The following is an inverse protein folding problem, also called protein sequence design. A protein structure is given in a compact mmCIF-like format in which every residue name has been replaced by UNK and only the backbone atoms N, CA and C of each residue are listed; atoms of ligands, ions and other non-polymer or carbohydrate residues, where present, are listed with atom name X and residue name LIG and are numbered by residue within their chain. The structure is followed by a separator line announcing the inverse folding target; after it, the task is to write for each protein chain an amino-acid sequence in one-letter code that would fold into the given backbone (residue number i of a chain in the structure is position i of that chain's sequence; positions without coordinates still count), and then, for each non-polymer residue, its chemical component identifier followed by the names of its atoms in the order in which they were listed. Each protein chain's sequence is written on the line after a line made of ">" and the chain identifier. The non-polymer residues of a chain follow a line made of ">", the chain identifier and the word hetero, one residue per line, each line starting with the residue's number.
data_IF_291316348138
#
_entry.id   IF_291316348138
#
_cell.length_a   1.000
_cell.length_b   1.000
_cell.length_c   1.000
_cell.angle_alpha   90.00
_cell.angle_beta   90.00
_cell.angle_gamma   90.00
#
_symmetry.space_group_name_H-M   'P 1'
#
loop_
_entity.id
_entity.type
_entity.pdbx_description
1 polymer ?
#
# COMPACT_ATOMS: atom_id res chain seq x y z
N UNK A 1 -10.42 8.38 -12.19
CA UNK A 1 -9.75 9.29 -12.21
C UNK A 1 -8.65 9.02 -12.83
N UNK A 2 -7.53 9.94 -12.86
CA UNK A 2 -5.80 9.77 -13.12
C UNK A 2 -5.40 9.22 -12.27
N UNK A 3 -4.74 7.96 -12.54
CA UNK A 3 -3.80 7.19 -11.65
C UNK A 3 -2.69 7.63 -11.72
N UNK A 4 -1.57 7.83 -10.55
CA UNK A 4 -0.22 8.23 -11.00
C UNK A 4 0.41 6.71 -11.16
N UNK A 5 1.78 6.65 -12.12
CA UNK A 5 2.51 5.73 -12.51
C UNK A 5 3.24 4.96 -11.53
N UNK A 6 3.19 3.82 -11.64
CA UNK A 6 3.78 2.57 -10.50
C UNK A 6 5.45 3.03 -10.82
N UNK A 7 6.42 3.37 -9.69
CA UNK A 7 7.63 3.02 -10.02
C UNK A 7 7.99 1.99 -8.34
N UNK A 8 7.71 0.71 -9.51
CA UNK A 8 8.86 -0.36 -8.56
C UNK A 8 10.20 -0.12 -8.23
N UNK A 9 10.25 -0.30 -7.26
CA UNK A 9 11.69 -0.50 -6.22
C UNK A 9 11.80 -1.66 -5.84
N UNK A 10 12.73 -3.34 -6.09
CA UNK A 10 12.73 -4.41 -5.32
C UNK A 10 13.19 -4.02 -4.17
N UNK A 11 12.26 -4.41 -3.15
CA UNK A 11 13.21 -4.62 -1.53
C UNK A 11 12.98 -5.96 -1.29
N UNK A 12 14.28 -6.34 -0.33
CA UNK A 12 14.74 -7.88 -0.27
C UNK A 12 14.08 -8.17 0.96
N UNK A 13 13.50 -7.05 2.05
CA UNK A 13 12.61 -7.92 3.16
C UNK A 13 10.86 -8.03 2.75
N UNK A 14 10.44 -7.43 1.56
CA UNK A 14 9.28 -7.22 0.74
C UNK A 14 8.68 -8.92 1.72
N UNK A 15 9.30 -10.17 0.72
CA UNK A 15 8.72 -11.32 1.32
C UNK A 15 8.99 -12.07 2.54
N UNK A 16 9.38 -10.72 3.36
CA UNK A 16 9.64 -11.02 4.76
C UNK A 16 8.29 -11.12 5.56
N UNK A 17 7.36 -10.28 5.35
CA UNK A 17 5.78 -10.01 5.52
C UNK A 17 5.18 -10.85 4.81
N UNK A 18 4.15 -11.33 6.05
CA UNK A 18 2.82 -12.08 5.68
C UNK A 18 2.03 -11.20 4.40
N UNK A 19 0.90 -12.14 3.68
CA UNK A 19 -0.12 -11.25 3.52
C UNK A 19 -0.69 -10.23 3.77
N UNK A 20 -1.47 -10.73 4.85
CA UNK A 20 -2.37 -9.97 5.68
C UNK A 20 -1.26 -8.38 6.25
N UNK A 21 -0.60 -8.70 6.61
CA UNK A 21 -0.10 -7.84 6.78
C UNK A 21 0.54 -6.62 5.15
N UNK A 22 0.96 -6.93 4.49
CA UNK A 22 1.08 -6.49 3.25
C UNK A 22 -0.31 -5.16 2.84
N UNK A 23 -1.22 -6.60 2.59
CA UNK A 23 -2.81 -5.78 2.81
C UNK A 23 -3.42 -5.00 3.76
N UNK A 24 -3.06 -4.59 4.76
CA UNK A 24 -3.22 -3.74 5.58
C UNK A 24 -2.48 -2.66 5.56
N UNK A 25 -1.03 -2.72 5.02
CA UNK A 25 -0.08 -1.84 5.00
C UNK A 25 -0.65 -0.87 3.75
N UNK A 26 -1.26 -1.60 2.38
CA UNK A 26 -1.57 -0.57 1.21
C UNK A 26 -3.03 -0.07 1.37
N UNK A 27 -3.57 -1.28 2.21
CA UNK A 27 -5.26 -0.55 2.32
C UNK A 27 -4.97 1.14 3.40
N UNK A 28 -4.01 0.78 4.67
CA UNK A 28 -3.83 1.74 5.44
C UNK A 28 -3.45 3.19 4.84
N UNK A 29 -2.26 2.59 3.68
CA UNK A 29 -1.96 3.64 2.71
C UNK A 29 -2.33 5.13 1.86
N UNK A 30 -3.43 3.45 0.86
CA UNK A 30 -4.54 4.12 0.30
C UNK A 30 -5.43 4.61 0.34
N UNK A 31 -6.40 4.19 1.79
CA UNK A 31 -7.50 4.79 2.28
C UNK A 31 -7.44 5.96 3.32
N UNK A 32 -6.60 5.24 4.51
CA UNK A 32 -6.84 5.64 5.78
C UNK A 32 -5.88 6.47 6.57
N UNK A 33 -5.53 7.55 5.83
CA UNK A 33 -5.05 8.74 5.77
C UNK A 33 -3.47 8.43 6.89
N UNK A 34 -2.93 6.67 6.90
CA UNK A 34 -2.10 6.39 7.86
C UNK A 34 -0.59 6.92 7.05
N UNK A 35 0.45 7.30 8.15
CA UNK A 35 1.53 8.02 7.94
C UNK A 35 2.23 6.48 7.88
N UNK A 36 3.70 6.36 7.53
CA UNK A 36 4.68 5.27 7.33
C UNK A 36 4.24 4.35 8.92
N UNK A 37 4.91 5.40 9.67
CA UNK A 37 5.56 5.23 11.20
C UNK A 37 3.81 4.89 12.07
N UNK A 38 2.60 5.01 11.92
CA UNK A 38 1.61 4.36 12.08
C UNK A 38 1.48 3.18 11.61
N UNK A 39 1.84 2.98 10.32
CA UNK A 39 1.92 1.68 9.51
C UNK A 39 2.64 0.59 10.13
N UNK A 40 3.63 0.87 10.43
CA UNK A 40 5.06 -0.04 11.39
C UNK A 40 4.53 0.04 12.55
N UNK A 41 3.75 0.82 13.33
CA UNK A 41 3.48 0.41 14.92
C UNK A 41 2.15 -0.93 14.72
N UNK A 42 1.19 0.06 13.83
CA UNK A 42 -0.53 -0.78 13.68
C UNK A 42 -0.61 -2.10 13.13
N UNK A 43 1.03 -2.53 12.14
CA UNK A 43 0.14 -3.36 11.26
C UNK A 43 1.75 -4.34 11.57
N UNK A 44 3.09 -3.72 12.04
CA UNK A 44 3.97 -4.43 12.08
C UNK A 44 4.21 -4.96 13.12
N UNK A 45 3.42 -4.00 14.78
CA UNK A 45 3.65 -4.23 15.84
C UNK A 45 5.01 -3.83 16.55
N UNK A 46 5.87 -2.84 15.00
CA UNK A 46 7.52 -2.47 15.67
C UNK A 46 6.74 -0.57 16.55
N UNK A 47 8.40 -0.68 16.76
CA UNK A 47 8.22 1.01 17.28
C UNK A 47 8.46 2.09 15.97
N UNK A 48 7.47 2.39 15.44
CA UNK A 48 7.19 3.35 14.15
C UNK A 48 8.16 4.61 14.37
N UNK A 49 8.76 5.08 15.43
CA UNK A 49 9.18 6.12 15.62
C UNK A 49 10.96 5.51 15.77
N UNK A 50 11.66 3.84 16.42
CA UNK A 50 12.45 3.87 15.74
C UNK A 50 12.40 3.33 14.54
N UNK A 51 11.54 2.35 13.84
CA UNK A 51 12.39 2.42 12.68
C UNK A 51 11.62 3.28 11.65
N UNK A 52 11.34 4.83 11.90
CA UNK A 52 10.87 5.91 11.02
C UNK A 52 9.58 5.25 9.98
N UNK A 53 8.85 4.77 9.65
CA UNK A 53 8.34 4.12 9.06
C UNK A 53 8.73 3.13 7.63
N UNK A 54 10.10 2.74 7.87
CA UNK A 54 11.08 2.27 7.25
C UNK A 54 9.94 0.68 6.53
N UNK A 55 10.15 0.10 7.10
CA UNK A 55 9.55 -1.56 7.05
C UNK A 55 8.10 -1.05 5.90
N UNK A 56 7.22 -0.33 6.49
CA UNK A 56 5.83 -0.08 5.62
C UNK A 56 6.71 0.49 4.28
N UNK A 57 6.94 1.59 4.47
CA UNK A 57 7.47 2.11 3.60
C UNK A 57 8.14 1.66 2.07
N UNK A 58 9.43 0.89 2.66
CA UNK A 58 9.94 -0.38 1.79
C UNK A 58 8.69 -1.71 0.80
N UNK A 59 7.52 -1.75 1.75
CA UNK A 59 6.60 -2.45 1.09
C UNK A 59 5.94 -1.64 -0.01
N UNK A 60 5.77 -1.02 0.41
CA UNK A 60 5.08 0.45 -0.23
C UNK A 60 5.99 0.54 -1.85
N UNK A 61 6.80 0.92 -1.39
CA UNK A 61 8.12 0.92 -2.64
C UNK A 61 8.22 -0.37 -3.44
N UNK A 62 8.37 -1.47 -2.86
CA UNK A 62 8.32 -2.60 -3.30
C UNK A 62 7.54 -2.64 -4.58
N UNK A 63 6.10 -2.59 -4.30
CA UNK A 63 4.61 -2.52 -5.05
C UNK A 63 4.68 -1.10 -5.75
N UNK A 64 5.93 -0.36 -5.91
CA UNK A 64 5.60 0.82 -6.91
C UNK A 64 5.09 2.00 -6.16
N UNK A 65 4.44 2.10 -4.85
CA UNK A 65 3.28 2.91 -4.52
C UNK A 65 3.91 4.38 -4.22
N UNK A 66 4.73 5.76 -4.78
CA UNK A 66 5.00 6.36 -3.84
C UNK A 66 4.12 7.69 -3.23
N UNK A 67 5.04 8.55 -3.17
CA UNK A 67 3.73 9.60 -2.57
C UNK A 67 2.91 10.08 -2.77
N UNK A 68 2.53 10.08 -4.55
CA UNK A 68 1.40 10.81 -5.14
C UNK A 68 0.11 9.77 -5.01
N UNK A 69 0.47 8.25 -4.32
CA UNK A 69 -0.61 7.73 -3.89
C UNK A 69 -1.45 7.64 -3.20
N UNK A 70 -0.52 8.40 -1.92
CA UNK A 70 -0.94 8.28 -0.54
C UNK A 70 -2.50 8.98 -0.80
N UNK A 71 -3.38 8.17 0.07
CA UNK A 71 -4.77 9.01 0.33
C UNK A 71 -5.63 9.15 -1.02
N UNK A 72 -5.16 8.41 -2.42
CA UNK A 72 -5.85 8.54 -3.51
C UNK A 72 -7.07 8.36 -3.48
N UNK A 73 -7.28 7.21 -2.47
CA UNK A 73 -8.70 6.51 -2.74
C UNK A 73 -9.45 6.76 -1.17
N UNK A 74 -9.12 8.05 -0.50
CA UNK A 74 -10.12 8.41 0.44
C UNK A 74 -11.47 8.88 0.10
N UNK A 75 -12.24 8.05 0.69
CA UNK A 75 -13.84 8.37 0.68
C UNK A 75 -14.20 7.43 -0.45
N UNK A 76 -13.75 6.23 -1.36
CA UNK A 76 -13.88 5.58 -2.22
C UNK A 76 -14.01 3.72 -1.26
N UNK A 77 -14.60 3.40 -1.86
CA UNK A 77 -15.11 2.06 -1.44
C UNK A 77 -13.51 1.15 -2.20
N UNK A 78 -13.65 0.08 -1.47
CA UNK A 78 -12.23 -1.05 -2.18
C UNK A 78 -12.75 -1.55 -4.04
N UNK A 79 -14.19 -1.61 -4.27
CA UNK A 79 -14.60 -2.16 -5.10
C UNK A 79 -14.08 -0.80 -6.48
N UNK A 80 -14.66 0.41 -5.93
CA UNK A 80 -14.07 1.58 -6.76
C UNK A 80 -13.36 1.72 -7.39
N UNK A 81 -11.97 1.93 -6.13
CA UNK A 81 -10.54 1.47 -6.29
C UNK A 81 -10.00 0.50 -7.49
N UNK A 82 -10.30 -0.73 -7.26
CA UNK A 82 -9.74 -1.47 -7.89
C UNK A 82 -10.48 -1.47 -9.31
N UNK A 83 -11.78 -0.71 -9.44
CA UNK A 83 -12.03 -0.62 -11.21
C UNK A 83 -11.57 0.33 -11.97
N UNK A 84 -11.05 1.43 -10.81
CA UNK A 84 -10.02 2.82 -11.23
C UNK A 84 -8.46 1.95 -11.73
N UNK A 85 -8.21 0.93 -10.85
CA UNK A 85 -6.64 0.22 -11.67
C UNK A 85 -6.68 -0.89 -12.22
N UNK A 86 -8.01 -1.11 -12.59
CA UNK A 86 -8.35 -2.28 -14.07
C UNK A 86 -8.33 -1.25 -15.36
N UNK A 87 -8.94 -0.04 -14.72
CA UNK A 87 -8.69 0.98 -16.05
C UNK A 87 -7.35 1.45 -16.33
N UNK A 88 -6.68 1.75 -15.44
CA UNK A 88 -4.90 1.97 -15.56
C UNK A 88 -4.17 0.92 -17.07
N UNK A 89 -3.21 1.45 -17.53
CA UNK A 89 -2.47 0.91 -18.16
C UNK A 89 -1.36 -0.05 -17.39
N UNK A 90 -0.61 0.62 -16.25
CA UNK A 90 0.06 0.19 -15.18
C UNK A 90 -0.36 -1.36 -14.59
N UNK A 91 0.50 -1.69 -14.60
CA UNK A 91 0.21 -3.41 -13.69
C UNK A 91 -0.01 -3.38 -12.30
N UNK A 92 -1.73 -3.22 -11.89
CA UNK A 92 -1.67 -2.85 -10.43
C UNK A 92 -2.47 -4.62 -9.64
N UNK A 93 -2.08 -5.86 -10.57
CA UNK A 93 -2.75 -6.97 -10.10
C UNK A 93 -2.15 -7.19 -8.69
N UNK A 94 -0.72 -6.85 -8.59
CA UNK A 94 -0.38 -7.31 -7.15
C UNK A 94 -1.18 -6.65 -6.04
N UNK A 95 -1.44 -5.08 -6.16
CA UNK A 95 -2.08 -4.03 -5.52
C UNK A 95 -3.98 -4.59 -5.14
N UNK A 96 -4.23 -5.11 -6.63
CA UNK A 96 -5.66 -5.49 -6.86
C UNK A 96 -5.85 -6.68 -5.46
N UNK A 97 -4.94 -7.49 -5.51
CA UNK A 97 -5.03 -9.15 -5.04
C UNK A 97 -4.92 -8.54 -3.58
N UNK A 98 -4.24 -7.85 -2.70
CA UNK A 98 -4.09 -7.57 -1.55
C UNK A 98 -5.36 -6.82 -1.35
N UNK A 99 -5.66 -5.92 -2.12
CA UNK A 99 -6.87 -5.23 -1.30
C UNK A 99 -8.22 -6.49 -1.56
N UNK A 100 -8.43 -7.35 -2.38
CA UNK A 100 -9.53 -8.38 -2.37
C UNK A 100 -9.66 -9.06 -1.24
N UNK A 101 -8.61 -9.30 -0.35
CA UNK A 101 -8.73 -9.65 0.62
C UNK A 101 -9.89 -8.89 2.33
N UNK A 102 -10.25 -8.00 1.66
CA UNK A 102 -11.30 -6.51 2.75
C UNK A 102 -12.44 -6.97 1.81
N UNK A 103 -12.87 -7.43 0.63
CA UNK A 103 -14.18 -7.73 0.25
C UNK A 103 -14.24 -9.15 0.30
#
# INVERSE_FOLDING_TARGET
>A
MLLPHLKITPDRLFDTYTFDQKAKIVKGFLFDKKGHCQLDTEVLGLDGQKTRGWKSGNVLRHLGLTREFKNIFEGYSIAQAIDAMNSSPDDFLAIITLLQSFT
#
